data_IF_358542332794
#
_entry.id   IF_358542332794
#
_cell.length_a   1.000
_cell.length_b   1.000
_cell.length_c   1.000
_cell.angle_alpha   90.00
_cell.angle_beta   90.00
_cell.angle_gamma   90.00
#
_symmetry.space_group_name_H-M   'P 1'
#
loop_
_entity.id
_entity.type
_entity.pdbx_description
1 polymer ?
#
# COMPACT_ATOMS: atom_id res chain seq x y z
N UNK A 1 11.63 9.21 -18.32
CA UNK A 1 11.59 7.81 -17.68
C UNK A 1 10.88 7.84 -16.34
N UNK A 2 9.57 7.05 -16.16
CA UNK A 2 8.88 6.76 -15.48
C UNK A 2 9.62 5.67 -13.87
N UNK A 3 9.80 6.07 -12.88
CA UNK A 3 10.28 4.71 -11.66
C UNK A 3 9.41 3.93 -11.91
N UNK A 4 9.50 2.63 -11.65
CA UNK A 4 8.82 1.47 -11.31
C UNK A 4 9.14 1.15 -10.41
N UNK A 5 8.42 -0.52 -9.74
CA UNK A 5 8.56 -0.79 -8.66
C UNK A 5 9.53 -1.72 -8.89
N UNK A 6 9.79 -2.39 -10.19
CA UNK A 6 10.59 -3.25 -10.86
C UNK A 6 12.33 -2.69 -10.84
N UNK A 7 12.14 -1.54 -11.70
CA UNK A 7 13.52 -0.30 -11.66
C UNK A 7 13.93 -0.37 -9.94
N UNK A 8 13.30 -0.25 -9.13
CA UNK A 8 13.50 0.06 -7.79
C UNK A 8 14.13 -1.39 -7.20
N UNK A 9 13.54 -2.45 -7.02
CA UNK A 9 13.94 -3.57 -7.38
C UNK A 9 15.21 -4.19 -7.48
N UNK A 10 15.42 -3.90 -8.90
CA UNK A 10 16.38 -4.30 -9.60
C UNK A 10 17.64 -4.04 -9.00
N UNK A 11 17.79 -2.54 -8.81
CA UNK A 11 18.75 -1.33 -8.21
C UNK A 11 18.80 -1.78 -7.01
N UNK A 12 18.19 -2.23 -6.00
CA UNK A 12 18.46 -2.71 -4.19
C UNK A 12 19.34 -4.02 -5.22
N UNK A 13 18.92 -4.83 -6.01
CA UNK A 13 19.45 -6.25 -5.95
C UNK A 13 20.53 -6.18 -6.96
N UNK A 14 20.83 -5.30 -7.38
CA UNK A 14 22.35 -5.08 -7.84
C UNK A 14 22.94 -4.28 -7.26
N UNK A 15 22.84 -3.71 -6.85
CA UNK A 15 23.91 -3.00 -5.12
C UNK A 15 23.93 -4.18 -4.40
N UNK A 16 23.14 -5.21 -3.78
CA UNK A 16 23.06 -6.02 -2.95
C UNK A 16 24.23 -7.39 -3.24
N UNK A 17 23.89 -7.72 -4.72
CA UNK A 17 24.97 -8.53 -5.08
C UNK A 17 26.47 -7.82 -5.91
N UNK A 18 26.95 -6.65 -5.28
CA UNK A 18 27.96 -5.99 -5.22
C UNK A 18 28.37 -6.22 -7.08
N UNK A 19 27.80 -6.28 -7.83
CA UNK A 19 28.12 -6.97 -9.12
C UNK A 19 28.36 -8.43 -9.39
N UNK A 20 28.16 -9.10 -8.68
CA UNK A 20 28.15 -10.91 -8.87
C UNK A 20 26.34 -10.97 -9.21
N UNK A 21 26.66 -12.17 -9.16
CA UNK A 21 24.92 -12.85 -9.93
C UNK A 21 23.60 -12.33 -9.13
N UNK A 22 23.05 -11.64 -9.56
CA UNK A 22 22.30 -11.27 -8.70
C UNK A 22 21.23 -12.24 -8.17
N UNK A 23 21.11 -13.38 -9.23
CA UNK A 23 19.91 -14.71 -8.53
C UNK A 23 20.46 -15.51 -7.34
N UNK A 24 21.77 -15.30 -6.81
CA UNK A 24 22.72 -15.91 -5.63
C UNK A 24 22.07 -14.67 -4.39
N UNK A 25 21.23 -13.33 -4.44
CA UNK A 25 20.79 -12.91 -3.21
C UNK A 25 19.53 -13.39 -2.75
N UNK A 26 19.47 -13.88 -1.38
CA UNK A 26 18.83 -14.79 -0.97
C UNK A 26 17.55 -14.01 -0.59
N UNK A 27 16.69 -13.04 -1.03
CA UNK A 27 15.91 -12.06 -0.54
C UNK A 27 14.87 -11.67 -1.73
N UNK A 28 13.69 -12.08 -1.44
CA UNK A 28 12.70 -12.20 -2.71
C UNK A 28 12.11 -10.88 -3.23
N UNK A 29 11.85 -10.79 -4.92
CA UNK A 29 11.19 -9.47 -5.07
C UNK A 29 10.29 -8.42 -4.09
N UNK A 30 9.29 -9.47 -3.76
CA UNK A 30 8.38 -8.81 -2.62
C UNK A 30 8.41 -8.59 -1.33
N UNK A 31 10.00 -9.10 -0.82
CA UNK A 31 10.63 -8.76 0.37
C UNK A 31 10.74 -7.12 0.20
N UNK A 32 11.62 -7.00 -0.68
CA UNK A 32 12.27 -5.77 -1.12
C UNK A 32 11.24 -4.87 -1.62
N UNK A 33 10.24 -5.28 -2.25
CA UNK A 33 9.23 -4.28 -2.46
C UNK A 33 8.68 -3.93 -1.30
N UNK A 34 8.32 -4.55 -0.26
CA UNK A 34 7.61 -4.59 1.16
C UNK A 34 8.74 -3.22 1.87
N UNK A 35 9.86 -3.75 1.42
CA UNK A 35 11.10 -2.84 2.57
C UNK A 35 10.95 -0.80 2.02
N UNK A 36 10.36 -1.51 0.55
CA UNK A 36 10.66 0.37 -0.69
C UNK A 36 9.26 0.81 0.06
N UNK A 37 8.10 0.06 0.02
CA UNK A 37 6.82 0.64 0.02
C UNK A 37 6.50 1.05 2.05
N UNK A 38 7.19 0.21 2.89
CA UNK A 38 7.67 0.92 4.02
C UNK A 38 8.23 1.79 4.70
N UNK A 39 9.49 2.26 3.54
CA UNK A 39 10.49 3.07 3.92
C UNK A 39 9.76 4.64 3.05
N UNK A 40 9.05 4.60 2.46
CA UNK A 40 8.56 5.47 1.07
C UNK A 40 7.61 5.72 2.21
N UNK A 41 6.47 5.24 2.90
CA UNK A 41 5.58 5.32 3.63
C UNK A 41 5.86 6.19 4.62
N UNK A 42 7.30 5.83 5.11
CA UNK A 42 7.66 6.69 6.47
C UNK A 42 8.68 8.07 5.90
N UNK A 43 8.79 7.80 4.94
CA UNK A 43 9.45 9.03 4.34
C UNK A 43 8.50 10.61 4.14
N UNK A 44 7.11 9.62 3.48
CA UNK A 44 6.20 10.43 2.69
C UNK A 44 5.67 11.55 4.35
N UNK A 45 5.03 10.31 5.31
CA UNK A 45 4.41 10.60 6.65
C UNK A 45 5.09 11.87 7.43
N UNK A 46 7.10 11.78 7.17
CA UNK A 46 7.83 12.62 7.79
C UNK A 46 7.60 13.98 6.98
N UNK A 47 7.31 13.77 5.46
CA UNK A 47 7.45 15.31 5.47
C UNK A 47 6.30 15.76 5.19
N UNK A 48 4.98 15.39 5.10
CA UNK A 48 3.59 15.43 5.26
C UNK A 48 3.57 16.14 7.11
N UNK A 49 3.99 15.57 8.23
CA UNK A 49 4.66 15.78 9.19
C UNK A 49 4.89 17.50 9.61
N UNK A 50 6.32 18.14 8.41
CA UNK A 50 6.39 19.00 8.31
C UNK A 50 5.47 19.90 7.60
N UNK A 51 4.55 19.16 7.35
CA UNK A 51 2.88 20.32 6.62
C UNK A 51 3.78 20.74 5.00
N UNK A 52 4.41 19.92 4.51
CA UNK A 52 5.23 19.79 3.15
C UNK A 52 4.12 19.89 2.13
N UNK A 53 3.43 20.61 1.16
CA UNK A 53 2.52 20.48 0.30
C UNK A 53 2.36 19.13 -0.75
N UNK A 54 1.80 18.39 -1.25
CA UNK A 54 1.21 17.14 -1.07
C UNK A 54 1.98 17.51 -3.10
N UNK A 55 3.27 16.53 -3.25
CA UNK A 55 3.59 16.25 -4.84
C UNK A 55 2.59 15.12 -5.58
N UNK A 56 2.09 15.54 -6.68
CA UNK A 56 1.45 14.93 -7.65
C UNK A 56 1.54 13.71 -7.73
N UNK A 57 2.81 13.32 -7.62
CA UNK A 57 3.72 12.02 -7.76
C UNK A 57 3.88 11.28 -7.01
N UNK A 58 2.69 10.98 -5.81
CA UNK A 58 2.46 10.59 -4.73
C UNK A 58 1.79 10.05 -4.99
N UNK A 59 0.50 10.68 -5.37
CA UNK A 59 -0.95 10.35 -5.78
C UNK A 59 -1.18 9.22 -6.00
N UNK A 60 -1.96 8.40 -5.62
CA UNK A 60 -2.50 7.20 -6.46
C UNK A 60 -4.28 7.08 -6.83
N UNK A 61 -4.73 6.25 -7.52
CA UNK A 61 -5.92 6.74 -7.87
C UNK A 61 -6.58 5.31 -8.16
N UNK A 62 -7.98 5.05 -7.48
CA UNK A 62 -8.64 3.76 -7.83
C UNK A 62 -9.48 4.19 -8.71
N UNK A 63 -9.69 4.05 -10.02
CA UNK A 63 -10.48 5.33 -10.94
C UNK A 63 -12.22 4.31 -10.61
N UNK A 64 -12.21 3.10 -10.10
CA UNK A 64 -13.43 2.74 -10.14
C UNK A 64 -13.81 1.51 -9.41
N UNK A 65 -14.61 2.41 -7.94
CA UNK A 65 -14.64 1.75 -6.63
C UNK A 65 -16.28 1.19 -6.88
N UNK A 66 -16.28 -0.10 -7.03
CA UNK A 66 -17.69 -0.31 -7.12
C UNK A 66 -18.55 0.03 -5.84
N UNK A 67 -19.84 0.53 -5.41
CA UNK A 67 -20.71 0.62 -4.85
C UNK A 67 -21.82 -0.16 -4.54
N UNK A 68 -22.10 -0.67 -3.32
CA UNK A 68 -23.46 -1.47 -2.93
C UNK A 68 -24.67 -0.54 -2.23
N UNK A 69 -25.82 -0.86 -1.92
CA UNK A 69 -26.75 -0.18 -1.65
C UNK A 69 -26.97 -1.14 -0.10
N UNK A 70 -27.06 -0.31 1.10
CA UNK A 70 -27.03 -0.94 2.32
C UNK A 70 -27.19 -0.23 2.70
N UNK A 71 -28.43 -1.07 3.94
CA UNK A 71 -29.69 -0.53 5.07
C UNK A 71 -29.08 0.05 5.70
N UNK A 72 -29.48 1.63 5.64
CA UNK A 72 -28.56 2.80 7.16
C UNK A 72 -29.47 2.03 8.19
N UNK A 73 -30.30 1.49 8.86
CA UNK A 73 -30.07 0.79 9.90
C UNK A 73 -28.80 0.58 10.35
N UNK A 74 -28.19 0.17 9.91
CA UNK A 74 -26.74 -0.28 10.20
C UNK A 74 -25.23 1.15 10.37
N UNK A 75 -25.96 2.25 9.93
CA UNK A 75 -25.31 3.69 10.29
C UNK A 75 -25.67 4.30 10.76
N UNK A 76 -27.16 4.46 10.95
CA UNK A 76 -28.48 5.47 11.47
C UNK A 76 -29.47 4.03 12.31
N UNK A 77 -29.38 4.67 14.01
CA UNK A 77 -30.21 4.43 14.95
C UNK A 77 -31.18 3.76 14.69
N UNK A 78 -32.09 4.33 13.74
CA UNK A 78 -33.73 4.84 13.91
C UNK A 78 -34.00 4.96 12.12
N UNK A 79 -34.99 3.69 12.35
CA UNK A 79 -35.67 3.68 10.69
C UNK A 79 -35.95 4.79 10.36
N UNK A 80 -35.71 5.16 8.72
CA UNK A 80 -35.53 6.06 8.23
C UNK A 80 -35.32 5.62 6.63
N UNK A 81 -36.14 6.24 5.79
CA UNK A 81 -35.86 6.24 4.35
C UNK A 81 -34.05 6.40 3.85
N UNK A 82 -33.21 6.39 4.62
CA UNK A 82 -32.02 6.64 4.33
C UNK A 82 -31.18 5.63 3.53
N UNK A 83 -31.09 5.72 2.15
CA UNK A 83 -29.88 4.16 1.74
C UNK A 83 -28.74 5.08 1.31
N UNK A 84 -28.03 4.74 2.39
CA UNK A 84 -26.44 4.72 2.25
C UNK A 84 -25.77 3.94 0.95
N UNK A 85 -24.74 4.17 -0.05
CA UNK A 85 -23.57 3.63 -0.78
C UNK A 85 -22.81 3.00 0.03
N UNK A 86 -22.48 2.10 -0.08
CA UNK A 86 -20.85 1.20 0.47
C UNK A 86 -19.94 0.88 -0.77
N UNK A 87 -18.89 1.32 -0.49
CA UNK A 87 -17.83 0.76 -1.46
C UNK A 87 -17.92 -1.14 -0.92
N UNK A 88 -17.84 -2.09 -2.41
CA UNK A 88 -17.90 -3.37 -2.00
C UNK A 88 -16.96 -4.11 -1.56
N UNK A 89 -15.46 -3.59 -1.64
CA UNK A 89 -14.05 -3.66 -1.57
C UNK A 89 -13.25 -2.89 -0.22
N UNK A 90 -12.72 -3.23 0.25
CA UNK A 90 -12.08 -1.94 1.81
C UNK A 90 -10.98 -1.74 0.73
N UNK A 91 -11.41 -0.04 1.28
CA UNK A 91 -10.40 0.67 0.41
C UNK A 91 -8.97 0.24 1.55
N UNK A 92 -7.82 0.59 0.58
CA UNK A 92 -5.99 0.08 1.65
C UNK A 92 -6.06 1.38 2.83
N UNK A 93 -5.39 1.17 3.59
CA UNK A 93 -4.80 1.83 4.44
C UNK A 93 -3.87 3.04 3.84
N UNK A 94 -4.61 4.76 4.27
CA UNK A 94 -3.64 5.14 4.02
C UNK A 94 -2.41 5.80 4.41
N UNK A 95 -1.18 6.61 4.19
CA UNK A 95 -0.37 6.81 5.07
C UNK A 95 -0.56 7.00 6.44
N UNK A 96 -0.33 6.59 7.67
CA UNK A 96 -0.29 6.74 9.07
C UNK A 96 0.08 8.14 9.26
N UNK A 97 -0.35 9.38 9.90
CA UNK A 97 -0.29 10.42 10.20
C UNK A 97 -1.03 11.08 10.98
N UNK A 98 -1.19 12.02 11.78
CA UNK A 98 -1.74 13.00 13.09
C UNK A 98 -3.49 13.20 12.53
N UNK A 99 -3.43 12.60 11.07
CA UNK A 99 -4.95 12.82 10.34
C UNK A 99 -5.67 11.54 10.71
N UNK A 100 -6.92 11.22 10.33
CA UNK A 100 -7.60 10.40 10.25
C UNK A 100 -7.32 9.45 9.22
N UNK A 101 -7.03 9.83 7.73
CA UNK A 101 -6.67 9.49 6.40
C UNK A 101 -5.84 10.45 5.46
N UNK A 102 -5.67 9.91 4.41
CA UNK A 102 -5.03 10.67 3.10
C UNK A 102 -5.57 10.84 1.94
N UNK A 103 -7.07 10.26 1.89
CA UNK A 103 -7.72 9.83 0.98
C UNK A 103 -7.90 12.15 0.02
N UNK A 104 -7.32 12.06 -0.77
CA UNK A 104 -7.32 13.19 -1.21
C UNK A 104 -8.40 13.90 -1.86
N UNK A 105 -9.11 12.80 -2.24
CA UNK A 105 -10.43 13.67 -2.94
C UNK A 105 -11.07 11.94 -3.60
N UNK A 106 -12.76 12.22 -3.23
CA UNK A 106 -13.22 11.12 -3.77
C UNK A 106 -14.14 11.70 -5.01
N UNK A 107 -14.50 11.43 -6.10
CA UNK A 107 -15.24 12.03 -7.09
C UNK A 107 -15.91 10.72 -7.96
N UNK A 108 -17.39 11.59 -8.15
CA UNK A 108 -18.18 10.60 -9.36
C UNK A 108 -17.88 10.15 -10.55
N UNK A 109 -17.39 9.57 -11.51
CA UNK A 109 -17.39 9.27 -12.44
C UNK A 109 -17.25 10.69 -13.77
N UNK A 110 -18.42 11.66 -13.38
CA UNK A 110 -18.40 12.53 -13.94
C UNK A 110 -17.54 14.00 -13.77
N UNK A 111 -16.66 12.99 -13.06
CA UNK A 111 -15.55 14.44 -12.33
C UNK A 111 -15.81 15.32 -11.44
N UNK A 112 -17.39 15.56 -10.59
CA UNK A 112 -17.97 16.05 -9.78
C UNK A 112 -17.03 15.17 -8.47
N UNK A 113 -16.41 16.31 -7.47
CA UNK A 113 -15.72 15.92 -6.20
C UNK A 113 -17.14 15.97 -5.32
N UNK A 114 -17.25 14.89 -4.66
CA UNK A 114 -17.89 14.77 -3.56
C UNK A 114 -16.98 15.20 -1.77
N UNK A 115 -17.95 15.86 -1.54
CA UNK A 115 -17.51 16.54 -0.28
C UNK A 115 -16.96 15.76 0.81
N UNK A 116 -16.17 15.49 2.24
CA UNK A 116 -15.62 14.65 3.06
C UNK A 116 -16.70 14.94 4.13
N UNK A 117 -17.35 13.75 4.10
CA UNK A 117 -18.13 13.80 5.40
C UNK A 117 -17.77 13.72 6.62
N UNK A 118 -18.39 13.51 8.00
CA UNK A 118 -18.62 13.44 9.07
C UNK A 118 -19.31 12.21 9.30
N UNK A 119 -19.16 10.91 9.31
CA UNK A 119 -20.32 9.91 10.17
C UNK A 119 -20.92 10.35 11.14
N UNK A 120 -20.29 10.75 12.21
CA UNK A 120 -21.54 11.21 13.27
C UNK A 120 -22.58 12.96 12.81
N UNK A 121 -22.32 13.67 12.05
CA UNK A 121 -22.89 14.23 11.46
C UNK A 121 -23.54 14.09 10.18
N UNK A 122 -23.30 13.11 9.27
CA UNK A 122 -24.58 12.84 8.31
C UNK A 122 -25.29 12.40 9.15
N UNK A 123 -25.66 11.50 9.98
CA UNK A 123 -26.77 11.78 10.82
C UNK A 123 -28.09 12.63 11.28
N UNK A 124 -27.64 13.80 11.34
CA UNK A 124 -28.08 14.96 10.97
C UNK A 124 -28.14 15.56 9.61
N UNK A 125 -27.23 15.28 8.86
CA UNK A 125 -27.57 16.16 7.83
C UNK A 125 -28.77 16.48 6.84
N UNK A 126 -30.16 15.40 7.12
CA UNK A 126 -30.72 15.35 7.10
C UNK A 126 -31.90 16.34 7.58
N UNK A 127 -31.56 17.22 8.98
CA UNK A 127 -32.18 18.09 9.36
C UNK A 127 -31.67 19.52 8.73
N UNK A 128 -30.79 19.33 8.14
CA UNK A 128 -30.03 21.13 7.82
C UNK A 128 -30.91 21.74 6.36
N UNK A 129 -31.19 22.68 6.70
CA UNK A 129 -32.47 23.22 5.70
C UNK A 129 -31.79 23.48 3.55
N UNK A 130 -30.20 24.22 4.52
CA UNK A 130 -29.65 23.91 2.83
C UNK A 130 -28.75 23.02 2.40
N UNK A 131 -28.72 21.82 3.55
CA UNK A 131 -27.45 20.91 2.73
C UNK A 131 -27.92 19.45 2.83
N UNK A 132 -29.24 19.63 3.03
CA UNK A 132 -29.71 18.09 3.57
C UNK A 132 -29.83 17.06 2.13
N UNK A 133 -30.13 17.67 1.14
CA UNK A 133 -29.55 16.72 -0.05
C UNK A 133 -27.81 16.85 -0.50
N UNK A 134 -26.99 17.41 -0.02
CA UNK A 134 -25.38 17.31 -0.84
C UNK A 134 -24.88 16.26 -0.22
N UNK A 135 -24.29 15.30 -1.39
CA UNK A 135 -23.46 14.32 -1.70
C UNK A 135 -22.45 14.73 -0.12
N UNK A 136 -22.09 13.81 0.51
CA UNK A 136 -20.96 13.59 1.23
C UNK A 136 -20.70 12.01 1.29
N UNK A 137 -19.10 11.85 1.86
CA UNK A 137 -18.21 10.40 1.62
C UNK A 137 -17.71 10.95 3.02
N UNK A 138 -17.17 9.56 3.75
CA UNK A 138 -16.63 8.89 5.08
C UNK A 138 -16.62 7.47 4.80
N UNK A 139 -15.37 7.36 5.65
CA UNK A 139 -14.29 5.84 6.13
C UNK A 139 -15.11 5.37 7.04
N UNK A 140 -15.31 4.06 6.97
CA UNK A 140 -15.36 3.30 8.01
C UNK A 140 -15.79 1.68 7.92
N UNK A 141 -14.74 1.30 9.14
CA UNK A 141 -14.33 0.21 9.14
C UNK A 141 -13.54 -0.57 7.73
N UNK A 142 -12.62 0.73 6.96
CA UNK A 142 -11.76 0.27 5.61
C UNK A 142 -12.79 0.43 4.34
N UNK A 143 -14.65 0.74 4.74
CA UNK A 143 -15.29 1.13 3.90
C UNK A 143 -15.55 2.39 3.14
N UNK A 144 -16.07 2.31 2.13
CA UNK A 144 -15.93 3.81 1.75
C UNK A 144 -17.45 3.80 1.61
N UNK A 145 -18.34 5.38 2.41
CA UNK A 145 -19.32 5.45 2.50
C UNK A 145 -19.88 6.61 1.81
N UNK A 146 -20.83 6.15 0.87
CA UNK A 146 -21.54 7.68 -0.04
C UNK A 146 -22.86 8.09 0.73
N UNK A 147 -22.96 8.96 1.24
CA UNK A 147 -24.36 9.37 1.60
C UNK A 147 -25.31 10.30 0.87
N UNK A 148 -26.09 10.69 0.71
CA UNK A 148 -27.24 11.36 0.01
C UNK A 148 -27.61 11.14 -1.46
N UNK A 149 -26.89 9.81 -1.75
CA UNK A 149 -27.27 9.53 -3.40
C UNK A 149 -27.45 7.65 -3.17
N UNK A 150 -28.15 7.16 -4.16
CA UNK A 150 -28.72 5.79 -4.69
C UNK A 150 -28.39 5.35 -5.77
N UNK A 151 -28.18 5.92 -6.78
CA UNK A 151 -28.10 5.82 -8.19
C UNK A 151 -26.53 5.34 -8.38
N UNK A 152 -25.73 5.97 -7.87
CA UNK A 152 -24.33 5.90 -7.83
C UNK A 152 -23.72 4.90 -8.03
N UNK A 153 -22.96 4.14 -8.87
CA UNK A 153 -22.64 2.56 -9.05
C UNK A 153 -20.89 3.03 -8.85
N UNK A 154 -20.23 3.43 -9.27
CA UNK A 154 -18.93 3.84 -9.39
C UNK A 154 -17.97 5.03 -8.57
N UNK A 155 -17.12 5.65 -8.04
CA UNK A 155 -16.72 6.10 -7.83
C UNK A 155 -15.16 6.20 -7.80
N UNK A 156 -14.06 7.41 -8.01
CA UNK A 156 -12.54 7.10 -8.19
C UNK A 156 -12.18 7.64 -7.08
N UNK A 157 -11.60 6.97 -6.72
CA UNK A 157 -10.39 7.48 -5.15
C UNK A 157 -9.17 7.70 -5.34
N UNK A 158 -8.91 9.01 -5.28
CA UNK A 158 -7.51 9.44 -5.35
C UNK A 158 -6.59 9.68 -4.12
N UNK A 159 -5.80 9.51 -3.05
CA UNK A 159 -4.86 8.90 -2.15
C UNK A 159 -3.76 9.05 -2.19
N UNK A 160 -3.41 9.12 -0.79
CA UNK A 160 -1.78 8.54 -0.38
C UNK A 160 -1.99 7.40 0.39
N UNK A 161 -1.75 5.94 -0.54
CA UNK A 161 -2.06 4.85 0.00
C UNK A 161 -0.63 4.33 0.67
N UNK A 162 -0.32 3.53 2.04
CA UNK A 162 0.91 3.01 2.45
C UNK A 162 1.13 2.01 1.49
N UNK A 163 0.72 1.04 1.36
CA UNK A 163 1.27 0.06 0.14
C UNK A 163 0.64 0.13 -1.48
N UNK A 164 1.07 0.52 -2.33
CA UNK A 164 0.89 0.69 -3.22
C UNK A 164 0.26 -0.42 -3.95
N UNK A 165 1.15 -1.69 -3.87
CA UNK A 165 0.76 -2.87 -4.04
C UNK A 165 -0.84 -3.72 -3.91
N UNK A 166 -1.42 -2.83 -2.93
CA UNK A 166 -2.67 -3.44 -2.75
C UNK A 166 -3.91 -2.74 -3.28
N UNK A 167 -3.21 -1.51 -4.19
CA UNK A 167 -4.06 -2.00 -5.61
C UNK A 167 -4.22 -2.13 -6.74
N UNK A 168 -3.01 -3.50 -6.73
CA UNK A 168 -3.18 -4.39 -7.23
C UNK A 168 -5.21 -5.52 -7.65
N UNK A 169 -5.58 -5.53 -6.51
CA UNK A 169 -6.65 -5.88 -6.33
C UNK A 169 -7.94 -4.92 -6.90
N UNK A 170 -7.86 -3.60 -7.03
CA UNK A 170 -8.70 -2.78 -7.57
C UNK A 170 -8.36 -2.77 -9.14
N UNK A 171 -9.33 -2.91 -9.76
CA UNK A 171 -9.47 -2.79 -11.14
C UNK A 171 -9.95 -1.45 -11.98
N UNK A 172 -9.68 -0.72 -12.46
CA UNK A 172 -9.81 0.69 -13.53
C UNK A 172 -11.15 0.15 -14.20
N UNK A 173 -11.84 0.94 -15.02
CA UNK A 173 -12.89 0.81 -15.65
C UNK A 173 -12.53 0.38 -17.08
N UNK A 174 -11.53 0.34 -17.27
CA UNK A 174 -11.02 -0.44 -18.57
C UNK A 174 -10.86 -1.98 -18.56
N UNK A 175 -10.71 -2.25 -16.85
CA UNK A 175 -10.17 -3.54 -16.81
C UNK A 175 -8.78 -4.19 -16.31
N UNK A 176 -8.39 -2.95 -16.50
CA UNK A 176 -6.74 -3.13 -15.73
C UNK A 176 -6.57 -2.89 -14.52
N UNK A 177 -5.57 -3.75 -13.82
CA UNK A 177 -5.27 -3.42 -12.60
C UNK A 177 -4.55 -2.21 -12.46
N UNK A 178 -5.34 -1.70 -10.83
CA UNK A 178 -5.08 -0.13 -10.75
C UNK A 178 -3.36 0.21 -10.34
N UNK A 179 -2.84 -1.42 -10.02
CA UNK A 179 -1.10 -0.99 -9.79
C UNK A 179 -0.46 -2.51 -10.47
N UNK A 180 0.86 -2.53 -11.41
CA UNK A 180 1.54 -3.33 -11.36
C UNK A 180 2.99 -3.16 -11.52
N UNK A 181 4.03 -3.83 -10.88
CA UNK A 181 5.29 -4.01 -10.90
C UNK A 181 5.72 -2.92 -12.01
N UNK A 182 5.00 -2.61 -13.16
CA UNK A 182 5.84 -2.36 -14.29
C UNK A 182 5.12 -0.57 -14.23
N UNK A 183 3.85 -0.67 -14.10
CA UNK A 183 3.58 0.93 -13.26
C UNK A 183 4.40 1.64 -12.99
N UNK A 184 3.77 3.11 -13.16
CA UNK A 184 4.73 4.22 -12.78
C UNK A 184 4.43 3.90 -10.98
N UNK A 185 5.55 4.27 -10.46
CA UNK A 185 5.37 3.70 -8.80
C UNK A 185 5.24 5.25 -8.16
N UNK A 186 4.27 5.32 -7.36
CA UNK A 186 4.13 6.57 -6.62
C UNK A 186 4.94 7.80 -5.89
N UNK A 187 6.44 7.63 -6.39
CA UNK A 187 7.25 8.56 -5.77
C UNK A 187 7.67 9.53 -6.80
N UNK A 188 8.46 10.41 -5.80
CA UNK A 188 9.78 11.48 -6.27
C UNK A 188 10.84 10.87 -6.62
N UNK A 189 11.43 11.43 -7.62
CA UNK A 189 12.98 10.54 -7.83
C UNK A 189 13.84 11.22 -6.66
N UNK A 190 13.83 12.06 -5.84
CA UNK A 190 14.99 12.54 -4.61
C UNK A 190 14.44 11.65 -3.56
N UNK A 191 12.51 11.07 -3.44
CA UNK A 191 12.71 10.27 -2.50
C UNK A 191 12.52 8.63 -3.08
N UNK A 192 13.00 8.47 -4.12
CA UNK A 192 13.49 7.10 -4.46
C UNK A 192 14.48 6.78 -4.40
N UNK A 193 15.65 7.95 -4.68
CA UNK A 193 16.99 7.53 -3.92
C UNK A 193 17.26 7.10 -2.76
N UNK A 194 16.53 8.19 -1.93
CA UNK A 194 16.19 8.31 -0.17
C UNK A 194 16.24 6.81 0.09
N UNK A 195 14.89 6.13 -0.09
CA UNK A 195 14.29 5.14 -0.14
C UNK A 195 15.57 4.00 -0.66
N UNK A 196 15.83 3.48 -2.18
CA UNK A 196 17.14 2.94 -1.97
C UNK A 196 18.33 2.70 -0.64
N UNK A 197 18.88 3.84 -0.66
CA UNK A 197 20.00 4.16 0.76
C UNK A 197 19.67 3.79 1.72
N UNK A 198 18.38 3.84 2.18
CA UNK A 198 17.60 3.47 3.98
C UNK A 198 17.65 2.32 3.47
N UNK A 199 17.26 0.94 2.52
CA UNK A 199 16.45 0.13 2.78
C UNK A 199 17.91 -0.50 2.47
N UNK A 200 19.17 0.13 1.87
CA UNK A 200 20.35 -0.89 0.84
C UNK A 200 21.00 -0.60 2.84
N UNK A 201 21.08 0.00 3.30
CA UNK A 201 21.87 0.69 4.67
C UNK A 201 21.29 -0.49 6.18
N UNK A 202 19.62 -0.39 6.04
CA UNK A 202 19.31 -0.70 7.00
C UNK A 202 18.39 -2.12 6.98
N UNK A 203 17.99 -2.99 5.77
CA UNK A 203 17.54 -3.81 5.45
C UNK A 203 18.57 -5.09 5.29
N UNK A 204 19.26 -4.76 3.98
CA UNK A 204 19.54 -5.21 3.23
C UNK A 204 21.56 -5.37 3.53
N UNK A 205 22.24 -4.72 4.53
CA UNK A 205 23.36 -4.59 4.94
C UNK A 205 23.36 -5.26 5.87
N UNK A 206 22.64 -5.54 6.81
CA UNK A 206 22.28 -6.03 8.09
C UNK A 206 21.96 -7.66 7.73
N UNK A 207 20.90 -7.87 6.81
CA UNK A 207 20.44 -9.50 6.32
C UNK A 207 22.02 -10.23 6.01
N UNK A 208 22.64 -9.35 4.76
CA UNK A 208 24.25 -9.88 4.37
C UNK A 208 25.04 -10.36 5.27
N UNK A 209 25.35 -9.29 6.19
CA UNK A 209 26.32 -9.75 7.14
C UNK A 209 25.64 -10.82 8.54
N UNK A 210 24.38 -11.14 8.36
CA UNK A 210 24.58 -12.05 9.88
C UNK A 210 24.55 -13.53 9.41
N UNK A 211 25.48 -13.95 10.27
CA UNK A 211 26.12 -15.18 9.87
C UNK A 211 24.76 -16.33 10.03
N UNK A 212 25.28 -17.56 8.44
CA UNK A 212 24.23 -18.29 8.20
C UNK A 212 24.63 -19.45 8.92
N UNK A 213 23.83 -20.10 9.78
CA UNK A 213 24.18 -21.17 10.67
C UNK A 213 24.10 -22.56 9.54
N UNK A 214 26.13 -22.42 8.82
CA UNK A 214 25.64 -23.60 8.04
C UNK A 214 26.02 -24.57 8.71
N UNK A 215 25.90 -25.13 10.14
CA UNK A 215 26.31 -26.19 10.80
C UNK A 215 25.37 -27.14 11.20
N UNK A 216 25.01 -28.09 9.76
CA UNK A 216 23.68 -29.32 10.27
C UNK A 216 25.00 -30.66 10.53
N UNK A 217 24.76 -30.67 12.04
CA UNK A 217 25.70 -31.66 12.39
C UNK A 217 24.54 -33.15 12.73
N UNK A 218 23.62 -33.25 12.03
CA UNK A 218 22.80 -34.65 12.01
C UNK A 218 22.79 -35.20 11.13
N UNK A 219 24.01 -35.78 10.29
CA UNK A 219 24.85 -36.28 9.88
C UNK A 219 26.20 -37.00 10.29
N UNK A 220 25.41 -38.12 11.70
CA UNK A 220 26.67 -38.90 12.36
C UNK A 220 27.85 -39.44 11.43
N UNK A 221 29.03 -38.53 12.36
CA UNK A 221 30.62 -39.45 11.76
C UNK A 221 30.26 -40.42 12.55
N UNK A 222 30.49 -41.59 12.10
CA UNK A 222 30.87 -42.78 12.51
C UNK A 222 32.53 -43.13 12.65
N UNK A 223 33.22 -43.13 13.66
CA UNK A 223 34.14 -43.24 13.93
C UNK A 223 34.73 -44.36 12.90
N UNK A 224 35.38 -44.17 11.77
CA UNK A 224 36.33 -45.12 11.15
C UNK A 224 37.84 -46.00 11.86
N UNK A 225 37.58 -46.81 12.61
CA UNK A 225 38.86 -47.27 13.10
C UNK A 225 39.89 -47.45 11.93
N UNK A 226 40.82 -46.95 12.77
CA UNK A 226 42.58 -46.79 12.12
C UNK A 226 42.64 -48.24 12.38
N UNK A 227 42.49 -49.04 11.59
CA UNK A 227 43.30 -51.03 11.43
C UNK A 227 44.44 -50.68 10.34
N UNK A 228 45.69 -50.43 10.77
CA UNK A 228 46.87 -50.86 10.41
C UNK A 228 47.46 -51.19 8.69
N UNK A 229 48.64 -50.87 8.81
CA UNK A 229 49.64 -51.76 8.82
C UNK A 229 50.88 -50.85 9.01
N UNK A 230 51.85 -51.40 9.89
CA UNK A 230 53.30 -51.20 10.09
C UNK A 230 53.87 -52.27 9.33
N UNK A 231 54.77 -52.13 8.63
CA UNK A 231 56.10 -52.89 8.61
C UNK A 231 56.95 -51.83 7.00
N UNK A 232 58.26 -51.77 7.25
CA UNK A 232 59.05 -52.54 7.80
C UNK A 232 60.50 -51.64 6.92
N UNK A 233 61.51 -51.56 7.10
CA UNK A 233 63.18 -51.20 7.13
C UNK A 233 63.21 -50.61 7.99
#
# INVERSE_FOLDING_TARGET
MAITANHLISDIRGIASSGGNPNEFKITDRQILYWVEQTRSLLISQSLAKKDDINDSWIQYIDCVELEQVDASTCCLVDTDCYVLRSKERIPSTIDTWKDNWIVSVTTIDGNMIPKSNPFKSKYQKYNKYTHSDRGWYLKDDYLYVINDQLLTYVSVAGLFEFPSDLANFTSCEGMACWSYDSNYPISMSLATQVTDIVIKTKVNPFMNFPMDNSNNANNATPQQNIQNKQSE
#
